data_IF_781354275890
#
_entry.id   IF_781354275890
#
_cell.length_a   1.000
_cell.length_b   1.000
_cell.length_c   1.000
_cell.angle_alpha   90.00
_cell.angle_beta   90.00
_cell.angle_gamma   90.00
#
_symmetry.space_group_name_H-M   'P 1'
#
loop_
_entity.id
_entity.type
_entity.pdbx_description
1 polymer ?
#
# COMPACT_ATOMS: atom_id res chain seq x y z
N UNK A 1 21.34 -7.80 -91.33
CA UNK A 1 22.28 -7.30 -91.21
C UNK A 1 22.83 -6.46 -89.88
N UNK A 2 23.58 -6.44 -89.13
CA UNK A 2 25.05 -7.17 -89.43
C UNK A 2 25.21 -7.38 -87.17
N UNK A 3 25.48 -9.12 -86.90
CA UNK A 3 27.23 -9.18 -86.92
C UNK A 3 27.37 -8.67 -85.66
N UNK A 4 27.83 -9.02 -84.03
CA UNK A 4 28.44 -10.53 -83.69
C UNK A 4 29.18 -9.20 -82.73
N UNK A 5 29.67 -10.24 -81.25
CA UNK A 5 30.88 -10.80 -80.98
C UNK A 5 30.55 -10.73 -79.85
N UNK A 6 30.64 -12.76 -79.23
CA UNK A 6 31.79 -13.36 -78.90
C UNK A 6 32.17 -13.15 -77.35
N UNK A 7 31.87 -13.52 -76.58
CA UNK A 7 32.29 -14.87 -75.52
C UNK A 7 33.65 -14.43 -74.93
N UNK A 8 33.88 -14.81 -73.85
CA UNK A 8 34.84 -15.61 -73.44
C UNK A 8 34.41 -15.88 -71.93
N UNK A 9 34.29 -16.61 -71.18
CA UNK A 9 35.33 -18.46 -70.97
C UNK A 9 35.05 -18.36 -69.67
N UNK A 10 34.08 -19.52 -69.04
CA UNK A 10 35.04 -21.00 -68.28
C UNK A 10 35.52 -20.82 -66.85
N UNK A 11 34.37 -21.36 -65.81
CA UNK A 11 34.95 -22.94 -65.85
C UNK A 11 33.82 -23.72 -65.15
N UNK A 12 33.73 -24.69 -65.50
CA UNK A 12 32.60 -26.03 -65.41
C UNK A 12 33.76 -26.79 -63.83
N UNK A 13 32.80 -26.65 -62.97
CA UNK A 13 33.12 -28.10 -62.25
C UNK A 13 31.88 -29.15 -62.32
N UNK A 14 32.36 -30.24 -62.53
CA UNK A 14 30.78 -31.71 -62.39
C UNK A 14 30.28 -31.61 -61.62
N UNK A 15 29.12 -32.43 -61.13
CA UNK A 15 29.01 -33.18 -60.63
C UNK A 15 27.48 -34.14 -60.90
N UNK A 16 26.76 -34.86 -62.11
CA UNK A 16 26.56 -36.48 -61.81
C UNK A 16 24.88 -36.50 -61.62
N UNK A 17 24.15 -36.78 -62.67
CA UNK A 17 22.88 -37.50 -62.93
C UNK A 17 22.71 -39.09 -62.21
N UNK A 18 21.76 -38.86 -61.55
CA UNK A 18 20.54 -40.15 -62.05
C UNK A 18 18.78 -39.59 -61.91
N UNK A 19 18.38 -40.34 -62.73
CA UNK A 19 16.70 -39.89 -63.59
C UNK A 19 15.86 -40.58 -62.17
N UNK A 20 15.06 -39.89 -61.93
CA UNK A 20 14.06 -40.51 -61.19
C UNK A 20 12.55 -40.75 -61.79
N UNK A 21 11.68 -41.81 -61.84
CA UNK A 21 10.32 -42.93 -62.17
C UNK A 21 9.27 -41.78 -61.27
N UNK A 22 8.35 -41.97 -61.54
CA UNK A 22 7.22 -40.98 -60.77
C UNK A 22 6.57 -41.91 -59.90
N UNK A 23 6.46 -41.62 -58.24
CA UNK A 23 5.84 -42.17 -57.53
C UNK A 23 4.68 -41.68 -57.14
N UNK A 24 3.55 -42.73 -56.70
CA UNK A 24 2.27 -42.69 -56.83
C UNK A 24 2.17 -41.53 -55.42
N UNK A 25 0.81 -40.82 -55.42
CA UNK A 25 0.42 -39.61 -54.36
C UNK A 25 -0.45 -40.37 -53.38
N UNK A 26 0.07 -39.72 -52.10
CA UNK A 26 -0.83 -40.72 -50.67
C UNK A 26 -1.82 -40.12 -50.58
N UNK A 27 -2.77 -40.79 -50.47
CA UNK A 27 -4.13 -40.90 -49.97
C UNK A 27 -3.87 -39.95 -48.65
N UNK A 28 -4.56 -38.87 -48.83
CA UNK A 28 -5.40 -38.18 -47.78
C UNK A 28 -6.21 -38.93 -46.51
N UNK A 29 -5.42 -39.73 -45.41
CA UNK A 29 -6.19 -40.81 -44.36
C UNK A 29 -7.03 -39.48 -43.72
N UNK A 30 -8.17 -39.56 -43.70
CA UNK A 30 -9.09 -38.54 -42.71
C UNK A 30 -8.92 -38.64 -41.59
N UNK A 31 -8.41 -37.75 -40.71
CA UNK A 31 -7.67 -37.12 -39.54
C UNK A 31 -8.79 -37.36 -38.28
N UNK A 32 -10.62 -37.37 -38.96
CA UNK A 32 -11.46 -37.36 -38.34
C UNK A 32 -12.69 -37.90 -38.57
N UNK A 33 -13.59 -38.79 -37.80
CA UNK A 33 -14.20 -39.76 -37.78
C UNK A 33 -15.29 -38.50 -37.91
N UNK A 34 -16.68 -38.75 -38.31
CA UNK A 34 -17.72 -37.93 -38.69
C UNK A 34 -18.36 -37.87 -37.40
N UNK A 35 -18.02 -38.39 -36.24
CA UNK A 35 -18.38 -38.02 -35.03
C UNK A 35 -17.29 -37.11 -34.06
N UNK A 36 -16.38 -37.28 -34.46
CA UNK A 36 -15.19 -36.56 -33.84
C UNK A 36 -15.38 -35.22 -34.39
N UNK A 37 -15.86 -35.00 -35.51
CA UNK A 37 -16.73 -33.61 -36.02
C UNK A 37 -17.79 -32.84 -35.47
N UNK A 38 -18.53 -33.78 -34.89
CA UNK A 38 -19.90 -33.78 -34.60
C UNK A 38 -19.73 -33.06 -33.13
N UNK A 39 -18.86 -34.14 -32.16
CA UNK A 39 -17.92 -33.99 -31.03
C UNK A 39 -18.16 -32.37 -30.56
N UNK A 40 -16.95 -31.86 -32.01
CA UNK A 40 -16.09 -30.86 -31.70
C UNK A 40 -16.73 -29.45 -31.86
N UNK A 41 -17.93 -29.50 -33.06
CA UNK A 41 -18.73 -28.33 -33.33
C UNK A 41 -19.96 -28.32 -32.32
N UNK A 42 -20.50 -29.55 -31.33
CA UNK A 42 -21.59 -29.53 -29.89
C UNK A 42 -20.52 -28.62 -29.50
N UNK A 43 -19.34 -29.24 -28.94
CA UNK A 43 -18.35 -28.19 -27.94
C UNK A 43 -18.25 -27.09 -28.00
N UNK A 44 -17.51 -26.85 -29.44
CA UNK A 44 -17.64 -24.94 -29.52
C UNK A 44 -19.50 -24.27 -29.75
N UNK A 45 -20.20 -25.22 -29.88
CA UNK A 45 -21.41 -24.59 -30.25
C UNK A 45 -21.88 -23.83 -28.86
N UNK A 46 -21.56 -25.17 -27.99
CA UNK A 46 -21.91 -24.73 -26.43
C UNK A 46 -21.35 -23.57 -25.85
N UNK A 47 -19.84 -23.53 -26.04
CA UNK A 47 -19.07 -22.88 -25.79
C UNK A 47 -19.72 -20.85 -26.16
N UNK A 48 -20.03 -21.21 -27.51
CA UNK A 48 -20.52 -20.04 -28.32
C UNK A 48 -21.90 -19.63 -27.77
N UNK A 49 -22.56 -20.59 -27.62
CA UNK A 49 -23.92 -20.08 -26.92
C UNK A 49 -23.85 -19.69 -25.45
N UNK A 50 -23.01 -19.92 -24.60
CA UNK A 50 -22.64 -19.61 -23.47
C UNK A 50 -22.26 -18.64 -23.43
N UNK A 51 -21.11 -18.14 -24.55
CA UNK A 51 -20.61 -16.84 -24.39
C UNK A 51 -21.50 -15.47 -24.90
N UNK A 52 -22.42 -16.01 -25.69
CA UNK A 52 -23.47 -15.20 -26.09
C UNK A 52 -24.24 -15.25 -24.92
N UNK A 53 -25.16 -16.05 -24.32
CA UNK A 53 -25.97 -16.07 -22.90
C UNK A 53 -25.24 -14.86 -22.06
N UNK A 54 -23.88 -14.74 -21.30
CA UNK A 54 -23.21 -14.40 -21.04
C UNK A 54 -23.03 -12.69 -21.29
N UNK A 55 -23.01 -12.61 -22.16
CA UNK A 55 -23.18 -11.16 -23.21
C UNK A 55 -24.10 -10.60 -22.96
N UNK A 56 -25.16 -11.31 -23.44
CA UNK A 56 -26.91 -10.74 -23.29
C UNK A 56 -26.73 -10.55 -22.32
N UNK A 57 -26.70 -11.28 -21.12
CA UNK A 57 -27.05 -11.39 -19.83
C UNK A 57 -26.15 -9.56 -19.10
N UNK A 58 -25.39 -9.84 -19.68
CA UNK A 58 -24.33 -8.63 -18.82
C UNK A 58 -24.71 -7.23 -19.57
N UNK A 59 -24.83 -7.46 -21.38
CA UNK A 59 -25.63 -6.15 -21.84
C UNK A 59 -27.06 -5.88 -21.50
N UNK A 60 -27.56 -7.13 -20.99
CA UNK A 60 -29.09 -6.87 -20.14
C UNK A 60 -29.00 -6.23 -18.71
N UNK A 61 -28.11 -6.44 -18.00
CA UNK A 61 -27.66 -6.00 -16.63
C UNK A 61 -27.34 -4.41 -16.86
N UNK A 62 -26.01 -4.52 -17.91
CA UNK A 62 -25.59 -2.55 -18.20
C UNK A 62 -26.96 -1.92 -18.46
N UNK A 63 -27.95 -2.77 -19.26
CA UNK A 63 -29.19 -1.52 -20.14
C UNK A 63 -30.27 -1.48 -18.88
N UNK A 64 -30.03 -2.49 -18.04
CA UNK A 64 -30.71 -2.42 -16.80
C UNK A 64 -30.14 -1.46 -15.90
N UNK A 65 -29.10 -1.64 -15.29
CA UNK A 65 -28.42 -0.22 -14.65
C UNK A 65 -28.28 0.50 -16.03
N UNK A 66 -29.78 1.10 -16.31
CA UNK A 66 -30.22 2.19 -17.34
C UNK A 66 -29.75 3.66 -15.94
N UNK A 67 -29.76 4.93 -16.96
CA UNK A 67 -29.11 6.03 -16.29
C UNK A 67 -29.26 6.01 -14.49
N UNK A 68 -30.32 5.97 -14.04
CA UNK A 68 -30.58 5.82 -12.78
C UNK A 68 -29.94 5.07 -11.76
N UNK A 69 -29.30 4.22 -11.72
CA UNK A 69 -28.08 3.30 -11.08
C UNK A 69 -26.57 4.02 -11.26
N UNK A 70 -26.52 4.19 -12.61
CA UNK A 70 -25.33 5.40 -12.61
C UNK A 70 -25.26 6.85 -12.10
N UNK A 71 -26.67 7.42 -12.29
CA UNK A 71 -26.68 8.62 -11.05
C UNK A 71 -26.66 8.08 -9.76
N UNK A 72 -27.06 7.14 -9.38
CA UNK A 72 -27.08 6.92 -7.78
C UNK A 72 -25.95 6.37 -7.72
N UNK A 73 -24.59 6.24 -8.60
CA UNK A 73 -23.43 5.58 -8.35
C UNK A 73 -23.12 6.92 -7.39
N UNK A 74 -22.75 7.59 -8.69
CA UNK A 74 -21.83 8.95 -8.93
C UNK A 74 -22.46 9.89 -7.62
N UNK A 75 -24.25 10.03 -7.16
CA UNK A 75 -24.31 10.84 -5.98
C UNK A 75 -23.73 10.05 -4.73
N UNK A 76 -23.74 8.66 -4.41
CA UNK A 76 -22.86 7.69 -3.66
C UNK A 76 -21.32 8.35 -3.51
N UNK A 77 -20.95 8.22 -4.67
CA UNK A 77 -19.66 8.72 -4.35
C UNK A 77 -19.37 10.15 -3.89
N UNK A 78 -20.45 11.14 -4.48
CA UNK A 78 -20.16 12.73 -4.32
C UNK A 78 -20.72 12.46 -2.63
N UNK A 79 -21.36 11.94 -2.32
CA UNK A 79 -21.93 12.11 -0.74
C UNK A 79 -21.03 11.48 0.02
N UNK A 80 -19.89 10.75 -0.28
CA UNK A 80 -19.29 10.03 0.66
C UNK A 80 -17.85 11.05 0.94
N UNK A 81 -17.22 11.80 -0.79
CA UNK A 81 -16.35 12.80 -0.89
C UNK A 81 -16.66 13.55 0.00
N UNK A 82 -18.07 14.24 0.18
CA UNK A 82 -18.57 15.24 0.99
C UNK A 82 -18.25 14.74 2.03
N UNK A 83 -19.00 13.55 2.78
CA UNK A 83 -18.30 12.97 4.12
C UNK A 83 -17.16 13.15 4.45
N UNK A 84 -16.24 12.57 3.70
CA UNK A 84 -14.70 12.49 4.29
C UNK A 84 -14.46 14.03 4.10
N UNK A 85 -14.70 15.07 3.22
CA UNK A 85 -14.27 16.61 3.49
C UNK A 85 -14.62 17.21 4.54
N UNK A 86 -16.15 16.51 5.04
CA UNK A 86 -16.58 17.35 6.33
C UNK A 86 -15.95 16.88 7.39
N UNK A 87 -15.56 15.39 7.14
CA UNK A 87 -15.03 14.84 8.66
C UNK A 87 -13.27 15.32 8.14
N UNK A 88 -13.11 15.42 7.31
CA UNK A 88 -11.33 16.12 7.56
C UNK A 88 -11.65 17.83 7.91
N UNK A 89 -12.67 18.38 7.57
CA UNK A 89 -12.65 20.26 8.07
C UNK A 89 -12.95 20.23 9.79
N UNK A 90 -14.08 18.99 9.67
CA UNK A 90 -14.02 18.90 11.48
C UNK A 90 -13.21 18.34 12.46
N UNK A 91 -12.08 17.78 11.80
CA UNK A 91 -10.69 17.15 12.89
C UNK A 91 -9.47 18.23 12.72
N UNK A 92 -9.73 19.14 11.45
CA UNK A 92 -8.81 19.85 11.75
C UNK A 92 -9.50 21.32 12.61
N UNK A 93 -10.40 21.20 12.45
CA UNK A 93 -11.51 22.30 13.76
C UNK A 93 -10.54 21.82 15.12
N UNK A 94 -11.28 20.52 15.28
CA UNK A 94 -11.34 20.05 16.70
C UNK A 94 -8.87 20.00 17.01
N UNK A 95 -8.51 19.83 15.90
CA UNK A 95 -7.18 19.84 16.13
C UNK A 95 -6.91 21.10 16.49
N UNK A 96 -7.52 22.14 15.83
CA UNK A 96 -7.17 23.66 16.37
C UNK A 96 -7.59 24.56 17.55
N UNK A 97 -8.56 23.51 17.93
CA UNK A 97 -9.30 23.77 19.12
C UNK A 97 -8.65 22.94 20.39
N UNK A 98 -8.33 21.72 19.98
CA UNK A 98 -7.28 20.95 21.07
C UNK A 98 -6.00 22.26 21.25
N UNK A 99 -5.42 22.43 20.20
CA UNK A 99 -4.19 23.48 20.69
C UNK A 99 -3.91 24.40 21.35
N UNK A 100 -5.56 24.81 21.40
CA UNK A 100 -6.25 26.09 22.13
C UNK A 100 -6.02 25.94 23.37
N UNK A 101 -6.57 24.74 23.52
CA UNK A 101 -6.89 24.23 25.05
C UNK A 101 -5.85 23.80 25.51
N UNK A 102 -4.84 23.04 25.19
CA UNK A 102 -3.57 22.60 25.28
C UNK A 102 -2.55 24.12 26.32
N UNK A 103 -2.54 24.80 24.94
CA UNK A 103 -1.67 25.92 25.17
C UNK A 103 -2.38 26.87 26.79
N UNK A 104 -3.74 27.14 26.71
CA UNK A 104 -4.59 27.73 28.06
C UNK A 104 -4.36 26.71 29.17
N UNK A 105 -3.98 25.75 29.42
CA UNK A 105 -3.58 24.59 30.33
C UNK A 105 -2.19 24.63 30.60
N UNK A 106 -1.26 25.03 29.59
CA UNK A 106 0.00 25.16 29.48
C UNK A 106 0.95 23.94 29.72
N UNK A 107 0.28 23.23 28.87
CA UNK A 107 0.30 22.45 28.33
C UNK A 107 1.11 22.06 27.25
N UNK A 108 1.83 20.84 26.75
CA UNK A 108 2.64 21.33 25.20
C UNK A 108 1.99 20.68 23.69
N UNK A 109 1.69 21.57 23.33
CA UNK A 109 0.64 21.32 21.64
C UNK A 109 1.13 19.96 21.15
N UNK A 110 2.26 19.77 21.64
CA UNK A 110 2.60 18.44 20.11
C UNK A 110 1.60 17.38 21.11
N UNK A 111 0.79 17.26 22.44
CA UNK A 111 0.03 16.42 23.12
C UNK A 111 -1.24 16.29 21.90
N UNK A 112 -1.72 17.03 21.04
CA UNK A 112 -2.76 17.10 19.63
C UNK A 112 -2.66 15.68 19.23
N UNK A 113 -1.50 15.22 19.34
CA UNK A 113 -1.49 13.76 18.57
C UNK A 113 -1.81 12.53 19.24
N UNK A 114 -2.09 12.80 20.37
CA UNK A 114 -2.57 11.84 21.31
C UNK A 114 -3.83 11.73 22.11
N UNK A 115 -4.56 13.42 21.74
CA UNK A 115 -5.60 13.58 22.03
C UNK A 115 -7.29 12.86 20.88
N UNK A 116 -7.93 12.70 21.61
CA UNK A 116 -8.97 12.06 21.07
C UNK A 116 -9.96 13.42 19.79
N UNK A 117 -9.86 13.10 18.81
CA UNK A 117 -10.13 14.08 18.32
C UNK A 117 -11.55 13.43 17.65
N UNK A 118 -12.43 12.97 18.24
CA UNK A 118 -13.74 12.07 17.33
C UNK A 118 -14.92 13.45 17.85
N UNK A 119 -15.00 13.96 18.82
CA UNK A 119 -15.72 15.06 18.99
C UNK A 119 -15.14 16.10 20.08
N UNK A 120 -16.09 16.97 19.97
CA UNK A 120 -15.42 18.23 21.14
C UNK A 120 -15.64 17.64 22.68
N UNK A 121 -16.74 16.75 23.14
CA UNK A 121 -16.78 16.28 24.52
C UNK A 121 -15.28 15.00 24.56
N UNK A 122 -14.80 14.73 23.66
CA UNK A 122 -13.88 13.63 23.18
C UNK A 122 -12.74 14.14 23.62
N UNK A 123 -12.42 15.63 23.11
CA UNK A 123 -10.97 16.18 23.06
C UNK A 123 -11.32 17.13 24.59
N UNK A 124 -11.91 17.93 25.32
CA UNK A 124 -11.86 18.29 26.46
C UNK A 124 -12.06 17.02 27.46
N UNK A 125 -12.30 15.55 27.58
CA UNK A 125 -12.42 14.55 28.37
C UNK A 125 -10.90 14.14 28.13
N UNK A 126 -10.14 14.20 27.19
CA UNK A 126 -8.85 13.64 27.14
C UNK A 126 -7.83 14.61 27.30
N UNK A 127 -8.10 15.88 27.19
CA UNK A 127 -7.24 16.85 27.51
C UNK A 127 -6.75 17.07 29.31
N UNK A 128 -8.08 17.09 29.85
CA UNK A 128 -8.52 16.79 31.04
C UNK A 128 -7.83 15.37 31.70
N UNK A 129 -7.42 14.15 31.03
CA UNK A 129 -7.39 13.51 31.70
C UNK A 129 -5.61 13.23 31.72
N UNK A 130 -4.93 13.95 30.71
CA UNK A 130 -3.55 14.14 29.93
C UNK A 130 -3.39 15.14 31.06
N UNK A 131 -3.82 16.00 31.22
CA UNK A 131 -3.82 17.62 32.24
C UNK A 131 -3.11 16.89 33.66
N UNK A 132 -3.97 16.07 34.48
CA UNK A 132 -4.06 15.14 35.20
C UNK A 132 -2.84 14.52 35.63
N UNK A 133 -3.07 13.29 34.61
CA UNK A 133 -1.50 12.32 34.82
C UNK A 133 -0.27 13.45 34.17
N UNK A 134 0.02 14.12 33.59
CA UNK A 134 1.08 15.26 33.70
C UNK A 134 1.55 16.01 35.17
N UNK A 135 0.46 16.24 35.77
CA UNK A 135 0.76 17.35 36.96
C UNK A 135 0.77 16.11 37.81
N UNK A 136 0.64 15.00 37.94
CA UNK A 136 1.03 14.19 38.78
C UNK A 136 2.77 13.71 38.74
N UNK A 137 2.63 13.63 37.44
CA UNK A 137 4.15 13.07 37.08
C UNK A 137 5.03 13.59 37.46
N UNK A 138 4.65 15.30 36.90
CA UNK A 138 5.91 15.97 37.24
C UNK A 138 5.86 16.73 39.14
N UNK A 139 5.05 16.26 39.76
CA UNK A 139 4.90 16.26 41.17
C UNK A 139 5.68 15.33 41.81
N UNK A 140 5.61 14.15 41.22
CA UNK A 140 6.01 13.11 41.21
C UNK A 140 7.73 13.42 41.19
N UNK A 141 8.28 13.83 40.19
CA UNK A 141 9.71 13.62 39.91
C UNK A 141 10.40 15.34 40.79
N UNK A 142 9.38 16.16 40.63
CA UNK A 142 9.94 17.18 42.12
C UNK A 142 10.23 16.66 43.08
N UNK A 143 9.28 16.36 43.47
CA UNK A 143 9.22 15.68 44.79
C UNK A 143 10.61 14.53 45.20
N UNK A 144 10.98 14.07 43.75
CA UNK A 144 12.17 12.92 44.32
C UNK A 144 13.25 13.53 44.35
N UNK A 145 13.57 14.90 43.10
CA UNK A 145 14.67 15.70 42.89
C UNK A 145 14.53 16.56 44.67
N UNK A 146 13.31 17.21 45.07
CA UNK A 146 13.59 17.44 46.54
C UNK A 146 13.73 16.87 47.41
N UNK A 147 13.69 15.52 47.50
CA UNK A 147 14.44 14.81 48.24
C UNK A 147 15.58 14.47 48.23
N UNK A 148 16.45 15.07 47.62
CA UNK A 148 18.43 14.83 47.84
C UNK A 148 18.25 13.89 46.89
N UNK A 149 19.32 14.05 46.23
CA UNK A 149 20.37 12.90 46.36
C UNK A 149 20.68 12.56 47.52
N UNK A 150 21.03 11.12 48.45
CA UNK A 150 21.42 11.19 49.63
C UNK A 150 22.76 11.40 49.73
N UNK A 151 22.59 11.90 51.46
CA UNK A 151 23.61 12.55 51.96
C UNK A 151 25.22 11.68 51.33
N UNK A 152 26.22 12.60 50.83
CA UNK A 152 27.46 11.50 50.58
C UNK A 152 28.11 11.34 51.45
N UNK A 153 28.11 9.86 52.15
CA UNK A 153 28.51 8.88 53.38
C UNK A 153 30.23 9.22 53.67
N UNK A 154 30.67 10.00 52.21
CA UNK A 154 32.20 10.10 52.37
C UNK A 154 32.46 11.75 53.26
N UNK A 155 31.40 12.50 53.47
CA UNK A 155 31.67 13.64 53.66
C UNK A 155 32.27 13.54 55.67
N UNK A 156 31.50 12.64 56.16
CA UNK A 156 31.95 12.30 57.68
C UNK A 156 33.36 11.80 57.77
N UNK A 157 33.84 10.72 56.39
CA UNK A 157 35.04 9.95 56.79
C UNK A 157 36.39 10.65 56.51
N UNK A 158 35.87 11.81 55.23
CA UNK A 158 37.03 12.59 55.22
C UNK A 158 37.69 14.26 56.46
N UNK A 159 36.21 14.15 57.02
CA UNK A 159 36.67 15.21 58.17
C UNK A 159 37.13 14.03 59.39
N UNK A 160 36.94 13.38 59.32
CA UNK A 160 37.53 12.64 60.85
C UNK A 160 38.93 11.85 60.23
N UNK A 161 39.36 11.75 59.00
CA UNK A 161 40.71 11.49 58.70
C UNK A 161 41.52 12.79 58.49
N UNK A 162 41.12 14.10 58.62
CA UNK A 162 41.83 15.58 58.46
C UNK A 162 41.86 15.70 59.87
N UNK A 163 40.86 15.26 60.76
CA UNK A 163 41.07 15.83 62.05
C UNK A 163 41.97 14.75 63.06
N UNK A 164 42.21 13.27 62.88
CA UNK A 164 43.52 12.66 63.17
C UNK A 164 44.46 12.68 62.73
N UNK A 165 44.69 13.47 61.07
CA UNK A 165 45.68 13.74 60.57
C UNK A 165 46.54 14.78 61.65
N UNK A 166 45.56 16.20 61.79
CA UNK A 166 45.79 17.05 62.06
C UNK A 166 46.26 16.74 64.27
N UNK A 167 45.56 16.02 64.47
CA UNK A 167 46.02 15.41 65.95
C UNK A 167 47.58 14.73 66.03
N UNK A 168 47.59 13.96 64.82
CA UNK A 168 49.12 13.35 64.95
C UNK A 168 50.28 14.53 64.61
N UNK A 169 50.01 15.48 64.18
CA UNK A 169 51.14 16.72 63.35
C UNK A 169 51.67 17.58 64.36
N UNK A 170 50.37 17.64 65.61
CA UNK A 170 50.41 19.08 66.40
C UNK A 170 50.73 18.62 67.59
N UNK A 171 50.95 17.09 67.97
CA UNK A 171 50.87 16.77 69.59
C UNK A 171 52.01 15.63 69.70
#
# INVERSE_FOLDING_TARGET
MNEETQTVEVETVEEQKVPAEPAPQPQDEKKYTDADVDAIIDKKFAKWKSEQEAKENEAKKLAKMNADEKQKYQLDQREQELADREKAIARKELTAEAKAMLSERDLPVELVNVVDLTNAETVSESITSIQKAWEESVQKGVSERMKGSAPIKNAQTVQQEVTEKWRKDFL
#
